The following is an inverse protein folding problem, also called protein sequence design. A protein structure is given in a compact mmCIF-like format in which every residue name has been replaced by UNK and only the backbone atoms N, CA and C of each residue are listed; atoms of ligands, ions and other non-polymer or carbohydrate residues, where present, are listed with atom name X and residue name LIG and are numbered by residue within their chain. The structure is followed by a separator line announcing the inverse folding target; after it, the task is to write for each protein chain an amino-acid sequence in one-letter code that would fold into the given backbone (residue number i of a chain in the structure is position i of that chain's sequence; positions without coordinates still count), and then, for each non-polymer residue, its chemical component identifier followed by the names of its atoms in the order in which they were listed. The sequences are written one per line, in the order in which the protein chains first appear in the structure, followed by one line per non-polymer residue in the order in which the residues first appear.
data_IF_465960752434
#
_entry.id   IF_465960752434
#
_cell.length_a   1.000
_cell.length_b   1.000
_cell.length_c   1.000
_cell.angle_alpha   90.00
_cell.angle_beta   90.00
_cell.angle_gamma   90.00
#
_symmetry.space_group_name_H-M   'P 1'
#
loop_
_entity.id
_entity.type
_entity.pdbx_description
1 polymer ?
#
# COMPACT_ATOMS: atom_id res chain seq x y z
N UNK A 1 42.51 32.05 -15.59
CA UNK A 1 42.95 33.32 -14.41
C UNK A 1 41.51 33.03 -13.58
N UNK A 2 41.77 33.22 -12.58
CA UNK A 2 41.17 33.50 -11.18
C UNK A 2 40.60 31.93 -10.42
N UNK A 3 41.26 31.29 -10.06
CA UNK A 3 40.84 30.45 -8.75
C UNK A 3 40.24 31.52 -7.37
N UNK A 4 39.34 30.84 -6.86
CA UNK A 4 38.89 31.54 -5.17
C UNK A 4 38.55 30.36 -4.50
N UNK A 5 39.46 29.64 -3.76
CA UNK A 5 39.08 28.92 -2.76
C UNK A 5 38.51 29.40 -1.53
N UNK A 6 38.23 28.53 -0.61
CA UNK A 6 38.36 29.18 1.00
C UNK A 6 36.95 29.34 1.84
N UNK A 7 36.69 28.82 2.58
CA UNK A 7 36.74 28.08 3.81
C UNK A 7 36.22 27.28 4.48
N UNK A 8 36.71 26.42 5.09
CA UNK A 8 36.38 25.47 6.12
C UNK A 8 36.14 26.01 7.30
N UNK A 9 35.37 26.05 8.58
CA UNK A 9 36.04 25.89 9.90
C UNK A 9 35.32 24.70 10.58
N UNK A 10 36.14 24.55 11.20
CA UNK A 10 35.95 23.13 12.94
C UNK A 10 35.66 24.51 13.61
N UNK A 11 35.04 24.21 14.70
CA UNK A 11 34.62 24.59 15.94
C UNK A 11 34.65 23.46 17.06
N UNK A 12 35.76 22.71 18.04
CA UNK A 12 36.17 22.22 18.69
C UNK A 12 34.84 22.00 19.47
N UNK A 13 34.40 21.08 20.37
CA UNK A 13 34.23 20.80 21.96
C UNK A 13 34.82 21.81 23.63
N UNK A 14 34.04 21.84 23.71
CA UNK A 14 34.92 22.00 25.10
C UNK A 14 33.71 21.02 27.01
N UNK A 15 34.40 20.13 27.38
CA UNK A 15 33.94 19.49 28.76
C UNK A 15 33.67 20.50 29.64
N UNK A 16 32.72 20.41 30.67
CA UNK A 16 32.77 20.76 31.74
C UNK A 16 32.11 19.91 32.67
N UNK A 17 32.93 19.83 33.95
CA UNK A 17 33.76 18.81 35.00
C UNK A 17 32.29 19.26 35.92
N UNK A 18 31.79 18.24 36.92
CA UNK A 18 31.26 18.05 37.90
C UNK A 18 32.20 18.93 39.55
N UNK A 19 31.17 18.86 40.33
CA UNK A 19 30.76 18.08 41.39
C UNK A 19 30.09 17.80 42.71
N UNK A 20 30.32 17.04 43.11
CA UNK A 20 29.47 16.03 44.19
C UNK A 20 29.61 17.16 45.24
N UNK A 21 28.37 16.71 46.15
CA UNK A 21 28.51 17.12 47.51
C UNK A 21 27.70 16.08 48.62
N UNK A 22 27.98 15.47 49.03
CA UNK A 22 27.81 14.82 50.22
C UNK A 22 27.22 15.48 51.85
N UNK A 23 26.31 15.60 52.03
CA UNK A 23 26.08 15.41 53.57
C UNK A 23 25.03 14.35 54.11
N UNK A 24 25.74 13.93 55.50
CA UNK A 24 25.42 12.84 56.28
C UNK A 24 24.38 13.94 57.66
N UNK A 25 23.33 12.52 58.35
CA UNK A 25 23.04 13.59 59.50
C UNK A 25 21.71 12.43 59.32
N UNK A 26 21.86 11.52 60.41
CA UNK A 26 21.91 10.69 61.77
C UNK A 26 20.61 10.98 62.89
N UNK A 27 19.89 9.77 63.15
CA UNK A 27 19.81 9.69 64.42
C UNK A 27 17.91 9.83 64.32
N UNK A 28 17.23 8.78 65.20
CA UNK A 28 16.46 8.57 65.93
C UNK A 28 14.89 7.92 65.78
N UNK A 29 14.75 6.96 66.82
CA UNK A 29 13.90 6.13 66.33
C UNK A 29 12.48 6.69 67.30
N UNK A 30 11.00 6.03 66.87
CA UNK A 30 10.28 5.46 67.44
C UNK A 30 8.70 5.21 67.15
N UNK A 31 8.54 3.97 67.42
CA UNK A 31 6.93 3.80 68.31
C UNK A 31 5.68 2.97 67.36
N UNK A 32 5.96 1.55 67.60
CA UNK A 32 5.10 0.71 66.66
C UNK A 32 3.62 1.42 67.36
N UNK A 33 3.33 1.47 66.23
CA UNK A 33 1.51 1.33 66.12
C UNK A 33 0.88 -0.36 65.36
N UNK A 34 0.73 -1.02 65.79
CA UNK A 34 0.10 -2.60 65.35
C UNK A 34 -1.61 -2.06 64.89
N UNK A 35 -1.73 -1.76 63.50
CA UNK A 35 -2.97 -1.63 63.42
C UNK A 35 -3.33 -2.82 62.71
N UNK A 36 -4.59 -4.04 62.99
CA UNK A 36 -4.46 -5.51 62.22
C UNK A 36 -4.86 -5.34 60.83
N UNK A 37 -4.29 -6.27 60.02
CA UNK A 37 -4.78 -6.72 58.75
C UNK A 37 -5.83 -6.90 58.19
N UNK A 38 -7.19 -6.14 58.06
CA UNK A 38 -7.72 -6.70 57.23
C UNK A 38 -8.01 -7.21 55.98
N UNK A 39 -7.79 -8.15 55.35
CA UNK A 39 -7.43 -9.08 54.30
C UNK A 39 -8.83 -8.41 53.10
N UNK A 40 -7.81 -7.52 52.28
CA UNK A 40 -8.82 -7.20 51.32
C UNK A 40 -8.42 -7.85 50.32
N UNK A 41 -9.59 -8.98 49.90
CA UNK A 41 -9.79 -10.03 48.65
C UNK A 41 -9.30 -9.31 47.34
N UNK A 42 -8.43 -8.89 46.92
CA UNK A 42 -8.68 -8.27 45.38
C UNK A 42 -9.00 -8.89 44.64
N UNK A 43 -10.23 -8.52 44.50
CA UNK A 43 -10.97 -8.96 42.87
C UNK A 43 -9.83 -8.66 41.89
N UNK A 44 -9.09 -9.98 41.06
CA UNK A 44 -8.93 -9.53 40.16
C UNK A 44 -9.90 -9.51 39.03
N UNK A 45 -9.75 -8.03 38.41
CA UNK A 45 -10.88 -7.25 37.64
C UNK A 45 -9.78 -8.05 36.55
N UNK A 46 -10.65 -8.93 35.96
CA UNK A 46 -10.29 -9.82 34.69
C UNK A 46 -11.00 -8.16 33.59
N UNK A 47 -9.80 -7.93 32.87
CA UNK A 47 -9.96 -7.43 31.94
C UNK A 47 -10.56 -8.32 31.32
N UNK A 48 -11.70 -8.13 30.67
CA UNK A 48 -12.73 -8.57 29.38
C UNK A 48 -11.55 -7.97 28.50
N UNK A 49 -10.20 -8.71 27.73
CA UNK A 49 -10.18 -8.21 26.47
C UNK A 49 -11.08 -8.62 25.52
N UNK A 50 -12.01 -7.32 25.22
CA UNK A 50 -12.64 -7.14 24.42
C UNK A 50 -12.23 -7.42 22.93
N UNK A 51 -11.55 -8.37 22.72
CA UNK A 51 -11.52 -9.05 21.10
C UNK A 51 -12.13 -8.16 20.02
N UNK A 52 -12.12 -6.96 19.43
CA UNK A 52 -12.82 -6.38 18.78
C UNK A 52 -13.27 -7.36 17.70
N UNK A 53 -14.19 -8.32 17.29
CA UNK A 53 -14.28 -8.98 16.61
C UNK A 53 -14.61 -8.13 15.16
N UNK A 54 -13.25 -7.69 14.07
CA UNK A 54 -13.37 -6.85 13.17
C UNK A 54 -14.42 -7.67 12.17
N UNK A 55 -15.15 -7.25 11.47
CA UNK A 55 -15.90 -7.92 10.27
C UNK A 55 -14.75 -8.44 9.48
N UNK A 56 -14.98 -9.55 8.74
CA UNK A 56 -13.50 -10.16 7.97
C UNK A 56 -14.29 -10.52 7.03
N UNK A 57 -13.84 -10.19 5.59
CA UNK A 57 -13.82 -10.90 4.76
C UNK A 57 -13.23 -11.60 3.95
N UNK A 58 -13.68 -13.08 3.64
CA UNK A 58 -13.30 -14.43 3.96
C UNK A 58 -13.26 -14.54 1.84
N UNK A 59 -12.54 -14.62 1.34
CA UNK A 59 -11.83 -15.41 0.45
C UNK A 59 -12.59 -16.92 0.17
N UNK A 60 -13.77 -16.84 -1.28
CA UNK A 60 -14.56 -18.64 -0.97
C UNK A 60 -13.68 -19.63 -1.11
N UNK A 61 -12.78 -19.71 -1.89
CA UNK A 61 -12.16 -20.56 -2.74
C UNK A 61 -11.09 -21.15 -1.51
N UNK A 62 -10.62 -19.99 -1.14
CA UNK A 62 -8.81 -19.96 -0.56
C UNK A 62 -8.95 -20.42 1.15
N UNK A 63 -10.30 -19.44 1.58
CA UNK A 63 -11.15 -19.40 2.74
C UNK A 63 -9.72 -18.72 3.57
N UNK A 64 -9.12 -17.40 2.88
CA UNK A 64 -8.13 -16.58 3.33
C UNK A 64 -8.74 -15.71 3.75
N UNK A 65 -8.91 -15.38 4.82
CA UNK A 65 -9.43 -13.91 5.81
C UNK A 65 -8.89 -13.05 5.86
N UNK A 66 -9.40 -11.40 4.79
CA UNK A 66 -9.43 -9.99 5.01
C UNK A 66 -9.72 -9.12 6.38
N UNK A 67 -9.00 -8.50 6.57
CA UNK A 67 -10.21 -7.36 7.66
C UNK A 67 -10.79 -6.30 6.66
N UNK A 68 -11.90 -6.11 7.45
CA UNK A 68 -13.21 -5.28 6.75
C UNK A 68 -12.65 -4.01 6.40
N UNK A 69 -11.45 -3.42 7.36
CA UNK A 69 -10.86 -2.45 7.20
C UNK A 69 -9.26 -2.54 7.14
N UNK A 70 -8.69 -1.45 6.59
CA UNK A 70 -7.31 -1.67 6.25
C UNK A 70 -6.93 -0.36 6.99
N UNK A 71 -6.41 0.24 7.93
CA UNK A 71 -5.52 1.60 8.13
C UNK A 71 -4.08 1.73 7.47
N UNK A 72 -3.61 2.80 7.00
CA UNK A 72 -2.45 3.19 6.52
C UNK A 72 -1.32 3.29 7.28
N UNK A 73 0.15 2.46 6.89
CA UNK A 73 0.96 2.95 7.87
C UNK A 73 1.15 3.95 7.95
N UNK A 74 0.79 5.38 7.70
CA UNK A 74 0.70 6.54 8.39
C UNK A 74 -0.64 6.90 9.39
N UNK A 75 -1.55 5.96 9.24
CA UNK A 75 -2.58 6.03 9.98
C UNK A 75 -3.61 7.24 9.50
N UNK A 76 -2.94 7.78 8.11
CA UNK A 76 -4.00 8.95 7.57
C UNK A 76 -5.28 8.31 7.00
N UNK A 77 -5.18 6.96 6.86
CA UNK A 77 -6.83 6.75 6.53
C UNK A 77 -7.28 5.68 6.63
N UNK A 78 -8.51 5.17 7.05
CA UNK A 78 -9.01 3.87 6.63
C UNK A 78 -9.80 3.51 5.72
N UNK A 79 -8.96 2.65 4.96
CA UNK A 79 -9.65 1.92 3.70
C UNK A 79 -10.92 0.81 4.09
N UNK A 80 -11.87 0.98 3.48
CA UNK A 80 -13.07 -0.09 3.46
C UNK A 80 -12.52 -1.35 2.41
N UNK A 81 -12.81 -2.55 2.92
CA UNK A 81 -12.45 -3.77 2.08
C UNK A 81 -14.10 -3.90 0.54
N UNK A 82 -13.55 -3.86 -0.46
CA UNK A 82 -14.53 -3.74 -1.46
C UNK A 82 -15.17 -5.21 -1.56
N UNK A 83 -14.16 -6.21 -1.62
CA UNK A 83 -14.53 -7.49 -1.93
C UNK A 83 -13.26 -8.69 -1.72
N UNK A 84 -13.27 -9.60 -2.11
CA UNK A 84 -11.90 -10.71 -2.02
C UNK A 84 -12.33 -11.50 -3.25
N UNK A 85 -10.94 -12.11 -4.04
CA UNK A 85 -10.84 -13.21 -5.37
C UNK A 85 -9.45 -13.68 -4.74
N UNK A 86 -9.94 -14.90 -5.59
CA UNK A 86 -8.09 -15.33 -6.03
C UNK A 86 -7.69 -15.67 -7.48
N UNK A 87 -6.53 -15.61 -7.28
CA UNK A 87 -5.78 -16.18 -9.02
C UNK A 87 -5.50 -17.34 -8.72
N UNK A 88 -5.84 -17.30 -10.18
CA UNK A 88 -5.77 -19.20 -10.58
C UNK A 88 -4.80 -19.12 -12.29
N UNK A 89 -3.83 -20.00 -11.79
CA UNK A 89 -2.87 -20.15 -13.20
C UNK A 89 -3.14 -21.54 -13.81
N UNK A 90 -3.71 -21.74 -14.79
CA UNK A 90 -3.97 -23.18 -15.11
C UNK A 90 -2.19 -23.53 -15.70
N UNK A 91 -1.95 -25.02 -15.18
CA UNK A 91 -0.81 -26.02 -15.51
C UNK A 91 -1.07 -26.80 -15.78
N UNK A 92 -1.20 -27.29 -17.05
CA UNK A 92 -1.80 -28.21 -17.91
C UNK A 92 -3.08 -28.27 -18.07
N UNK A 93 -4.12 -29.54 -17.37
CA UNK A 93 -5.16 -29.41 -17.06
C UNK A 93 -5.77 -28.58 -16.00
N UNK A 94 -4.80 -28.39 -14.97
CA UNK A 94 -5.47 -28.03 -13.47
C UNK A 94 -5.02 -26.82 -13.13
N UNK A 95 -6.26 -26.51 -12.60
CA UNK A 95 -6.75 -24.44 -11.79
C UNK A 95 -5.91 -24.50 -10.60
N UNK A 96 -4.71 -24.07 -10.53
CA UNK A 96 -3.74 -23.98 -9.25
C UNK A 96 -3.87 -22.86 -8.76
N UNK A 97 -4.48 -22.80 -7.49
CA UNK A 97 -4.61 -21.23 -6.82
C UNK A 97 -3.02 -21.00 -6.41
N UNK A 98 -2.69 -19.25 -6.96
CA UNK A 98 -1.43 -18.76 -6.33
C UNK A 98 -1.62 -17.83 -5.14
N UNK A 99 -2.62 -17.01 -5.34
CA UNK A 99 -3.16 -16.39 -4.23
C UNK A 99 -4.42 -15.61 -4.04
N UNK A 100 -5.01 -15.14 -2.57
CA UNK A 100 -5.65 -14.30 -2.51
C UNK A 100 -5.53 -13.49 -2.71
N UNK A 101 -6.31 -12.12 -3.49
CA UNK A 101 -6.34 -10.72 -3.73
C UNK A 101 -7.90 -9.81 -2.66
N UNK A 102 -7.39 -8.91 -2.07
CA UNK A 102 -8.35 -8.23 -1.23
C UNK A 102 -8.60 -6.58 -1.89
N UNK A 103 -9.24 -6.20 -2.68
CA UNK A 103 -9.21 -4.90 -2.83
C UNK A 103 -9.99 -3.99 -1.50
N UNK A 104 -9.22 -2.73 -1.44
CA UNK A 104 -9.49 -1.51 -0.27
C UNK A 104 -9.56 -0.27 -0.76
N UNK A 105 -10.52 0.36 -0.75
CA UNK A 105 -10.70 2.16 -0.99
C UNK A 105 -11.05 2.56 0.22
N UNK A 106 -10.77 4.19 0.23
CA UNK A 106 -11.35 5.04 0.89
C UNK A 106 -12.96 5.46 0.49
N UNK A 107 -13.88 5.03 1.37
CA UNK A 107 -14.93 4.57 1.23
C UNK A 107 -16.14 5.91 0.69
N UNK A 108 -15.62 6.91 1.13
CA UNK A 108 -16.48 8.48 0.81
C UNK A 108 -15.61 8.79 -0.50
N UNK A 109 -14.45 8.70 -0.61
CA UNK A 109 -13.40 9.10 -1.80
C UNK A 109 -14.26 8.13 -2.49
N UNK A 110 -14.37 6.98 -2.57
CA UNK A 110 -14.64 6.10 -3.73
C UNK A 110 -16.18 6.31 -4.01
N UNK A 111 -16.97 6.15 -3.48
CA UNK A 111 -18.77 6.66 -3.64
C UNK A 111 -18.31 8.59 -4.34
N UNK A 112 -17.78 8.98 -3.69
CA UNK A 112 -17.71 10.12 -4.66
C UNK A 112 -17.25 10.30 -5.93
N UNK A 113 -16.46 9.65 -6.64
CA UNK A 113 -15.79 8.89 -7.61
C UNK A 113 -16.69 8.71 -8.39
N UNK A 114 -17.47 7.10 -8.00
CA UNK A 114 -18.23 6.47 -8.34
C UNK A 114 -19.54 7.29 -9.02
N UNK A 115 -20.50 8.07 -8.14
CA UNK A 115 -21.61 9.01 -8.34
C UNK A 115 -21.11 9.65 -9.55
N UNK A 116 -19.60 10.22 -9.40
CA UNK A 116 -19.38 11.26 -11.02
C UNK A 116 -19.05 10.73 -11.75
N UNK A 117 -19.26 9.16 -12.06
CA UNK A 117 -19.07 8.49 -13.55
C UNK A 117 -17.51 7.88 -13.58
N UNK A 118 -16.87 7.69 -12.67
CA UNK A 118 -15.58 7.58 -12.94
C UNK A 118 -16.04 5.56 -12.12
N UNK A 119 -14.67 4.92 -13.22
CA UNK A 119 -14.60 3.77 -12.76
C UNK A 119 -13.20 3.08 -11.17
N UNK A 120 -13.77 2.21 -11.08
CA UNK A 120 -12.88 1.70 -10.09
C UNK A 120 -11.22 1.96 -10.40
N UNK A 121 -11.38 1.55 -11.89
CA UNK A 121 -9.39 1.60 -12.41
C UNK A 121 -9.03 3.23 -12.43
N UNK A 122 -10.24 4.23 -12.71
CA UNK A 122 -9.78 5.71 -13.36
C UNK A 122 -9.75 6.62 -12.21
N UNK A 123 -10.71 6.27 -10.94
CA UNK A 123 -11.24 7.28 -10.48
C UNK A 123 -10.25 7.38 -9.29
N UNK A 124 -10.25 8.93 -8.99
CA UNK A 124 -8.65 8.83 -8.34
C UNK A 124 -9.30 9.54 -6.47
N UNK A 125 -8.92 8.10 -6.01
CA UNK A 125 -9.54 7.99 -4.80
C UNK A 125 -8.18 7.13 -4.09
N UNK A 126 -8.27 7.08 -2.36
CA UNK A 126 -7.03 6.35 -2.26
C UNK A 126 -7.29 4.18 -2.36
N UNK A 127 -6.82 4.02 -2.55
CA UNK A 127 -7.26 2.35 -2.80
C UNK A 127 -5.98 1.53 -2.67
N UNK A 128 -5.78 0.18 -2.63
CA UNK A 128 -4.83 -0.76 -2.33
C UNK A 128 -5.41 -2.45 -2.84
N UNK A 129 -4.47 -2.81 -3.03
CA UNK A 129 -4.88 -4.25 -3.23
C UNK A 129 -3.49 -5.09 -1.99
N UNK A 130 -4.64 -5.67 -1.56
CA UNK A 130 -3.78 -6.77 -0.05
C UNK A 130 -4.05 -8.14 -1.03
N UNK A 131 -2.45 -8.72 -1.23
CA UNK A 131 -2.52 -10.06 -2.14
C UNK A 131 -2.07 -10.84 -0.89
N UNK A 132 -2.25 -11.83 -0.34
CA UNK A 132 -2.03 -12.81 0.40
C UNK A 132 -1.40 -14.57 -0.79
N UNK A 133 -0.45 -15.04 -0.60
CA UNK A 133 -0.11 -15.74 -1.01
C UNK A 133 -0.64 -17.43 -0.46
N UNK A 134 -1.38 -18.59 -1.30
CA UNK A 134 -1.91 -19.68 -0.39
C UNK A 134 -0.52 -20.64 -0.76
N UNK A 135 0.41 -20.60 -1.73
CA UNK A 135 1.38 -21.42 -1.43
C UNK A 135 3.40 -20.28 -1.80
N UNK A 136 4.02 -21.61 -1.74
CA UNK A 136 5.22 -20.55 -1.96
C UNK A 136 5.30 -20.68 -3.35
N UNK A 137 5.97 -19.74 -3.37
CA UNK A 137 6.11 -18.75 -4.92
C UNK A 137 7.60 -18.50 -4.51
N UNK A 138 8.65 -18.83 -5.57
CA UNK A 138 9.85 -18.38 -5.84
C UNK A 138 9.78 -16.65 -6.28
N UNK A 139 10.67 -15.72 -6.27
CA UNK A 139 10.65 -14.16 -5.96
C UNK A 139 10.46 -14.11 -7.64
N UNK A 140 11.53 -14.88 -8.20
CA UNK A 140 11.51 -14.51 -9.24
C UNK A 140 10.91 -15.07 -10.34
N UNK A 141 9.98 -16.05 -9.95
CA UNK A 141 8.50 -16.50 -11.00
C UNK A 141 7.38 -15.95 -10.32
N UNK A 142 7.81 -14.69 -8.87
CA UNK A 142 6.60 -14.12 -8.76
C UNK A 142 6.81 -12.87 -9.86
N UNK A 143 7.67 -12.27 -9.86
CA UNK A 143 7.97 -11.14 -10.45
C UNK A 143 8.34 -11.67 -12.23
N UNK A 144 8.58 -12.37 -12.86
CA UNK A 144 8.27 -12.89 -14.14
C UNK A 144 6.42 -12.95 -14.33
N UNK A 145 6.11 -13.61 -13.51
CA UNK A 145 4.52 -13.29 -14.11
C UNK A 145 3.28 -12.23 -13.94
N UNK A 146 4.37 -11.56 -12.93
CA UNK A 146 3.82 -9.77 -12.88
C UNK A 146 4.76 -8.57 -14.27
N UNK A 147 5.81 -9.11 -14.42
CA UNK A 147 6.33 -8.61 -15.98
C UNK A 147 5.26 -8.52 -16.72
N UNK A 148 5.22 -10.25 -17.15
CA UNK A 148 4.40 -10.50 -18.44
C UNK A 148 3.10 -10.07 -18.19
N UNK A 149 2.35 -9.66 -17.23
CA UNK A 149 1.35 -8.96 -17.36
C UNK A 149 1.07 -7.75 -17.05
N UNK A 150 2.17 -6.73 -16.84
CA UNK A 150 2.33 -5.46 -17.09
C UNK A 150 3.03 -4.73 -18.15
N UNK A 151 3.67 -4.99 -18.64
CA UNK A 151 4.99 -4.64 -19.69
C UNK A 151 3.88 -4.31 -20.81
N UNK A 152 2.98 -5.07 -21.27
CA UNK A 152 1.74 -4.77 -22.52
C UNK A 152 0.90 -3.86 -21.79
N UNK A 153 0.49 -3.76 -20.70
CA UNK A 153 -0.45 -3.08 -20.42
C UNK A 153 0.19 -1.50 -19.78
N UNK A 154 1.21 -1.28 -20.03
CA UNK A 154 2.01 0.20 -19.92
C UNK A 154 2.53 0.16 -21.06
N UNK A 155 2.75 -0.61 -22.13
CA UNK A 155 2.23 0.03 -23.37
C UNK A 155 1.64 0.08 -23.71
N UNK A 156 0.26 -0.23 -23.73
CA UNK A 156 -1.39 0.14 -24.35
C UNK A 156 -1.54 1.50 -23.26
N UNK A 157 -1.41 1.60 -22.25
CA UNK A 157 -1.61 2.90 -21.78
C UNK A 157 -0.74 4.41 -22.17
N UNK A 158 0.57 4.09 -22.46
CA UNK A 158 1.09 5.04 -23.16
C UNK A 158 1.24 5.02 -24.53
N UNK A 159 0.44 4.52 -25.70
CA UNK A 159 0.11 4.40 -26.83
C UNK A 159 -1.63 5.01 -26.59
N UNK A 160 -1.87 5.14 -26.00
CA UNK A 160 -3.54 5.07 -25.66
C UNK A 160 -3.19 6.53 -25.26
N UNK A 161 -2.41 7.03 -24.34
CA UNK A 161 -2.06 8.51 -24.77
C UNK A 161 -1.32 9.16 -25.42
N UNK A 162 -0.70 8.64 -26.40
CA UNK A 162 0.15 9.27 -27.53
C UNK A 162 -0.51 9.29 -28.82
N UNK A 163 -2.03 8.73 -28.99
CA UNK A 163 -3.03 8.96 -29.79
C UNK A 163 -3.77 10.13 -29.75
N UNK A 164 -4.30 10.43 -28.43
CA UNK A 164 -4.94 11.38 -27.53
C UNK A 164 -5.01 12.27 -29.01
N UNK A 165 -6.25 12.51 -29.12
CA UNK A 165 -6.80 13.81 -29.44
C UNK A 165 -7.15 15.15 -28.90
N UNK A 166 -7.59 16.18 -29.68
CA UNK A 166 -7.93 17.53 -28.69
C UNK A 166 -9.22 17.12 -29.20
N UNK A 167 -10.16 17.91 -28.34
CA UNK A 167 -12.01 18.20 -29.08
C UNK A 167 -12.06 18.70 -30.01
N UNK A 168 -11.21 18.81 -31.39
CA UNK A 168 -11.37 19.03 -32.69
C UNK A 168 -10.67 18.07 -33.47
N UNK A 169 -10.11 16.64 -32.83
CA UNK A 169 -9.82 15.71 -33.36
C UNK A 169 -8.18 16.28 -34.56
N UNK A 170 -7.24 16.75 -33.62
CA UNK A 170 -6.26 17.49 -33.70
C UNK A 170 -5.41 16.23 -32.79
N UNK A 171 -3.86 15.54 -33.49
CA UNK A 171 -3.27 15.25 -33.09
C UNK A 171 -2.06 15.89 -32.22
N UNK A 172 -1.94 15.75 -30.97
CA UNK A 172 -1.14 16.76 -30.08
C UNK A 172 0.42 15.79 -29.84
N UNK A 173 0.90 16.41 -30.37
CA UNK A 173 2.58 16.49 -30.20
C UNK A 173 3.03 16.20 -29.55
N UNK A 174 2.76 17.06 -28.08
CA UNK A 174 3.22 17.38 -26.95
C UNK A 174 2.92 16.20 -26.00
N UNK A 175 1.79 15.72 -26.37
CA UNK A 175 1.21 14.83 -25.80
C UNK A 175 1.63 12.94 -25.76
N UNK A 176 2.18 13.18 -27.22
CA UNK A 176 3.27 11.99 -27.57
C UNK A 176 4.31 11.70 -26.83
N UNK A 177 5.01 13.39 -27.07
CA UNK A 177 6.59 13.53 -26.06
C UNK A 177 6.09 12.40 -24.53
N UNK A 178 5.14 13.34 -24.32
CA UNK A 178 4.97 13.13 -22.63
C UNK A 178 4.66 11.87 -22.45
N UNK A 179 3.87 10.74 -23.28
CA UNK A 179 3.28 9.67 -23.37
C UNK A 179 5.10 8.59 -22.97
N UNK A 180 5.62 8.91 -23.95
CA UNK A 180 7.52 8.43 -24.22
C UNK A 180 8.02 8.47 -22.91
N UNK A 181 8.19 9.59 -22.12
CA UNK A 181 8.76 9.83 -21.09
C UNK A 181 7.79 8.80 -19.97
N UNK A 182 6.15 9.22 -19.61
CA UNK A 182 5.14 7.94 -19.18
C UNK A 182 5.97 6.95 -19.38
N UNK A 183 5.96 6.07 -20.14
CA UNK A 183 6.47 4.71 -20.53
C UNK A 183 7.58 4.54 -19.80
N UNK A 184 9.23 5.61 -20.35
CA UNK A 184 10.09 5.26 -19.39
C UNK A 184 10.22 5.39 -18.06
N UNK A 185 9.45 6.09 -17.51
CA UNK A 185 9.02 6.34 -16.10
C UNK A 185 8.46 4.73 -15.52
N UNK A 186 7.91 4.48 -16.22
CA UNK A 186 6.71 3.06 -15.79
C UNK A 186 8.01 2.24 -15.75
N UNK A 187 8.97 2.25 -17.04
CA UNK A 187 9.55 1.19 -17.35
C UNK A 187 10.76 1.10 -15.88
N UNK A 188 10.89 1.93 -15.63
CA UNK A 188 12.13 2.44 -14.31
C UNK A 188 11.76 1.90 -13.11
N UNK A 189 10.53 2.31 -12.80
CA UNK A 189 9.64 1.28 -11.79
C UNK A 189 9.59 -0.32 -11.81
N UNK A 190 9.74 -0.56 -12.99
CA UNK A 190 9.01 -2.00 -13.12
C UNK A 190 10.73 -2.46 -12.73
N UNK A 191 11.80 -2.05 -13.37
CA UNK A 191 13.07 -2.32 -12.37
C UNK A 191 13.36 -2.70 -11.17
N UNK A 192 12.47 -1.11 -10.39
CA UNK A 192 12.46 -1.44 -8.69
C UNK A 192 11.97 -2.36 -7.91
N UNK A 193 10.86 -2.77 -9.18
CA UNK A 193 9.49 -3.87 -8.67
C UNK A 193 10.74 -5.30 -8.83
N UNK A 194 11.46 -5.32 -9.96
CA UNK A 194 12.07 -6.47 -9.93
C UNK A 194 12.99 -6.75 -8.66
N UNK A 195 13.76 -5.74 -8.22
CA UNK A 195 14.77 -5.90 -6.76
C UNK A 195 13.98 -6.05 -5.92
N UNK A 196 12.72 -5.37 -5.55
CA UNK A 196 11.95 -6.01 -4.31
C UNK A 196 11.54 -7.22 -4.30
N UNK A 197 11.37 -7.52 -5.71
CA UNK A 197 10.46 -9.41 -5.80
C UNK A 197 11.53 -10.53 -5.49
N UNK A 198 12.46 -10.22 -6.88
CA UNK A 198 13.63 -11.04 -6.65
C UNK A 198 14.47 -11.25 -5.39
N UNK A 199 14.96 -10.10 -4.67
CA UNK A 199 15.47 -10.69 -2.81
C UNK A 199 13.92 -11.31 -2.44
N UNK A 200 12.94 -10.99 -2.63
CA UNK A 200 11.93 -11.36 -1.71
C UNK A 200 12.09 -12.78 -1.19
N UNK A 201 11.69 -13.54 -0.22
CA UNK A 201 11.58 -15.06 0.38
C UNK A 201 9.89 -15.11 0.39
N UNK A 202 9.13 -15.33 -0.82
CA UNK A 202 7.74 -15.23 -0.61
C UNK A 202 7.13 -16.49 -0.37
N UNK A 203 7.08 -16.87 0.67
CA UNK A 203 6.15 -17.95 1.19
C UNK A 203 4.97 -17.87 1.75
N UNK A 204 4.16 -19.60 1.15
CA UNK A 204 2.88 -19.48 2.00
C UNK A 204 2.55 -18.37 3.14
N UNK A 205 0.87 -17.55 2.91
CA UNK A 205 1.11 -16.71 3.55
C UNK A 205 1.47 -15.39 3.89
N UNK A 206 2.33 -15.22 2.79
CA UNK A 206 3.78 -13.49 2.95
C UNK A 206 2.60 -12.94 2.14
N UNK A 207 2.65 -11.90 2.61
CA UNK A 207 1.10 -10.92 2.05
C UNK A 207 2.06 -9.33 1.80
N UNK A 208 1.44 -9.04 0.11
CA UNK A 208 1.92 -8.04 -0.25
C UNK A 208 0.77 -7.03 -0.80
N UNK A 209 1.17 -5.99 -0.27
CA UNK A 209 0.50 -4.78 -0.44
C UNK A 209 0.73 -3.81 -1.15
N UNK A 210 0.13 -3.42 -2.12
CA UNK A 210 0.03 -2.58 -3.78
C UNK A 210 -0.75 -1.31 -2.87
N UNK A 211 -0.56 -0.09 -2.90
CA UNK A 211 -1.36 1.02 -1.78
C UNK A 211 -1.14 2.01 -3.30
N UNK A 212 -2.20 2.77 -3.36
CA UNK A 212 -1.95 4.18 -4.28
C UNK A 212 -2.72 5.18 -3.95
N UNK A 213 -1.89 6.08 -3.42
CA UNK A 213 -2.58 7.65 -2.79
C UNK A 213 -2.11 8.48 -3.90
N UNK A 214 -3.83 8.74 -4.15
CA UNK A 214 -3.71 10.26 -4.88
C UNK A 214 -3.31 11.17 -4.80
N UNK A 215 -2.26 11.88 -5.20
CA UNK A 215 -1.81 13.25 -5.07
C UNK A 215 -2.91 14.79 -5.43
N UNK A 216 -2.40 15.58 -5.15
CA UNK A 216 -3.09 17.25 -5.85
C UNK A 216 -2.76 16.54 -7.26
N UNK A 217 -3.79 17.53 -8.06
CA UNK A 217 -4.05 17.99 -9.27
C UNK A 217 -2.67 18.93 -10.57
N UNK A 218 -1.69 17.93 -11.09
CA UNK A 218 -0.83 18.65 -11.63
C UNK A 218 -0.86 19.08 -13.30
N UNK A 219 -0.39 20.27 -13.39
CA UNK A 219 -0.75 20.83 -14.95
C UNK A 219 0.69 20.14 -15.42
N UNK A 220 1.83 19.29 -14.83
CA UNK A 220 3.01 19.06 -15.11
C UNK A 220 3.06 17.58 -16.00
N UNK A 221 2.01 16.67 -15.64
CA UNK A 221 1.75 15.15 -15.60
C UNK A 221 0.72 15.17 -17.10
N UNK A 222 0.52 14.15 -17.62
CA UNK A 222 -0.30 13.99 -18.69
C UNK A 222 -1.44 13.88 -18.43
N UNK A 223 -1.73 12.77 -17.42
CA UNK A 223 -2.68 12.17 -16.92
C UNK A 223 -3.43 13.39 -16.01
N UNK A 224 -2.75 14.92 -15.87
CA UNK A 224 -3.59 15.83 -14.73
C UNK A 224 -3.32 15.63 -13.30
N UNK A 225 -2.13 14.64 -12.84
CA UNK A 225 -2.22 14.12 -12.06
C UNK A 225 -0.78 13.65 -11.30
N UNK A 226 -0.79 13.94 -10.11
CA UNK A 226 0.13 13.23 -9.52
C UNK A 226 -0.36 12.03 -8.81
N UNK A 227 0.33 11.16 -7.75
CA UNK A 227 0.15 10.35 -7.12
C UNK A 227 1.41 9.58 -6.66
N UNK A 228 1.34 8.44 -5.69
CA UNK A 228 2.16 8.37 -4.75
C UNK A 228 1.71 6.55 -4.93
N UNK A 229 2.64 5.81 -5.45
CA UNK A 229 2.43 4.16 -5.67
C UNK A 229 3.49 3.44 -4.55
N UNK A 230 3.18 2.35 -3.47
CA UNK A 230 4.14 2.17 -1.87
C UNK A 230 3.60 0.73 -2.31
N UNK A 231 4.47 0.17 -2.71
CA UNK A 231 4.22 -1.48 -2.88
C UNK A 231 5.57 -2.16 -1.81
N UNK A 232 4.63 -2.78 -0.97
CA UNK A 232 5.52 -3.65 0.24
C UNK A 232 5.43 -4.80 0.39
N UNK A 233 6.79 -5.61 0.90
CA UNK A 233 6.04 -7.41 1.25
C UNK A 233 6.19 -6.96 2.56
N UNK A 234 4.60 -7.13 3.19
CA UNK A 234 4.13 -7.19 4.74
C UNK A 234 5.02 -8.12 5.61
N UNK A 235 6.19 -7.29 6.48
CA UNK A 235 6.70 -8.17 7.77
C UNK A 235 7.76 -8.67 6.96
N UNK A 236 8.48 -7.90 5.45
CA UNK A 236 10.07 -7.51 5.45
C UNK A 236 10.05 -6.15 5.36
N UNK A 237 11.62 -5.82 5.76
CA UNK A 237 11.47 -4.11 5.96
C UNK A 237 12.25 -4.28 4.04
N UNK A 238 11.15 -4.09 3.31
CA UNK A 238 11.07 -4.14 1.96
C UNK A 238 9.72 -3.35 1.50
N UNK A 239 10.39 -1.66 1.23
CA UNK A 239 9.47 -1.28 0.53
C UNK A 239 9.83 -0.22 -0.71
N UNK A 240 9.22 -0.20 -1.50
CA UNK A 240 9.48 0.58 -2.85
C UNK A 240 8.24 1.86 -3.31
N UNK A 241 8.49 2.87 -3.42
CA UNK A 241 8.04 4.10 -3.67
C UNK A 241 7.94 4.40 -4.81
N UNK A 242 7.08 4.69 -5.49
CA UNK A 242 7.20 5.35 -7.25
C UNK A 242 6.04 6.45 -7.45
N UNK A 243 6.43 7.29 -8.27
CA UNK A 243 6.06 7.85 -8.84
C UNK A 243 4.60 8.04 -10.33
N UNK A 244 5.22 6.97 -10.98
CA UNK A 244 4.69 6.64 -12.33
C UNK A 244 3.20 5.87 -12.07
N UNK A 245 2.02 6.95 -12.95
CA UNK A 245 0.83 6.61 -13.13
C UNK A 245 0.62 5.73 -13.62
N UNK A 246 1.17 5.56 -14.80
CA UNK A 246 0.81 4.67 -15.60
C UNK A 246 1.33 2.93 -15.05
N UNK A 247 2.38 2.82 -14.52
CA UNK A 247 2.68 1.77 -13.46
C UNK A 247 1.46 1.52 -12.67
N UNK A 248 1.47 2.53 -12.03
CA UNK A 248 -0.12 2.25 -11.05
C UNK A 248 -1.17 1.69 -11.42
N UNK A 249 -1.60 2.73 -12.56
CA UNK A 249 -2.80 2.28 -13.20
C UNK A 249 -2.68 1.01 -13.91
N UNK A 250 -1.49 0.82 -14.70
CA UNK A 250 -1.64 -0.94 -15.01
C UNK A 250 -1.59 -1.85 -14.11
N UNK A 251 -0.62 -1.99 -13.04
CA UNK A 251 -1.16 -2.96 -11.50
C UNK A 251 -2.40 -2.98 -11.17
N UNK A 252 -3.52 -2.21 -11.41
CA UNK A 252 -5.01 -1.99 -11.04
C UNK A 252 -5.58 -2.60 -12.14
N UNK A 253 -5.42 -1.90 -13.48
CA UNK A 253 -5.92 -2.59 -14.92
C UNK A 253 -5.69 -4.10 -14.57
N UNK A 254 -4.78 -5.11 -14.47
CA UNK A 254 -4.56 -6.05 -13.72
C UNK A 254 -5.61 -7.10 -13.12
N UNK A 255 -6.25 -6.27 -12.74
CA UNK A 255 -7.72 -6.70 -12.14
C UNK A 255 -8.98 -6.58 -12.58
N UNK A 256 -8.76 -5.14 -12.65
CA UNK A 256 -10.45 -4.24 -13.12
C UNK A 256 -10.06 -3.83 -14.40
N UNK A 257 -9.15 -4.25 -15.43
CA UNK A 257 -9.10 -3.63 -16.67
C UNK A 257 -10.35 -4.52 -17.71
N UNK A 258 -10.20 -4.33 -18.50
CA UNK A 258 -10.94 -5.70 -19.40
C UNK A 258 -10.53 -7.16 -19.63
N UNK A 259 -9.31 -7.39 -19.57
CA UNK A 259 -8.80 -8.52 -19.26
C UNK A 259 -8.29 -8.96 -17.98
N UNK A 260 -8.84 -9.24 -17.04
CA UNK A 260 -8.80 -8.89 -15.59
C UNK A 260 -8.32 -10.95 -15.08
N UNK A 261 -6.91 -10.62 -14.55
CA UNK A 261 -6.60 -12.08 -14.38
C UNK A 261 -7.22 -12.64 -13.42
N UNK A 262 -8.42 -12.50 -12.30
CA UNK A 262 -9.22 -12.80 -12.08
C UNK A 262 -10.30 -12.02 -11.84
N UNK A 263 -11.27 -12.62 -13.15
CA UNK A 263 -12.80 -11.93 -13.24
C UNK A 263 -13.64 -12.08 -11.99
N UNK A 264 -13.80 -12.95 -11.15
CA UNK A 264 -13.99 -13.02 -9.60
C UNK A 264 -13.90 -12.54 -9.15
N UNK A 265 -12.73 -11.63 -8.86
CA UNK A 265 -12.17 -10.72 -7.79
C UNK A 265 -12.62 -9.51 -8.36
N UNK A 266 -12.67 -9.04 -9.66
CA UNK A 266 -13.41 -7.83 -10.18
C UNK A 266 -14.22 -7.84 -9.89
N UNK A 267 -15.30 -8.64 -10.13
CA UNK A 267 -16.92 -9.06 -9.89
C UNK A 267 -17.12 -8.92 -8.10
N UNK A 268 -16.39 -8.79 -7.58
CA UNK A 268 -16.34 -8.65 -5.76
C UNK A 268 -16.25 -7.61 -5.58
N UNK A 269 -14.85 -6.91 -6.21
CA UNK A 269 -14.78 -5.53 -5.83
C UNK A 269 -15.77 -4.64 -6.43
N UNK A 270 -16.10 -4.50 -7.55
CA UNK A 270 -17.77 -3.75 -8.25
C UNK A 270 -18.43 -4.17 -7.69
N UNK A 271 -18.96 -5.28 -6.77
CA UNK A 271 -20.25 -5.50 -5.77
C UNK A 271 -20.12 -4.50 -4.28
N UNK A 272 -18.88 -4.64 -4.15
CA UNK A 272 -18.70 -3.97 -2.72
C UNK A 272 -18.58 -2.52 -3.10
N UNK A 273 -17.96 -2.49 -4.30
CA UNK A 273 -17.75 -0.43 -4.48
C UNK A 273 -19.47 -0.46 -4.83
N UNK A 274 -20.00 -1.12 -5.14
CA UNK A 274 -21.76 -0.57 -5.36
C UNK A 274 -22.48 -0.08 -4.14
N UNK A 275 -22.03 -0.94 -3.05
CA UNK A 275 -22.73 -0.93 -1.71
C UNK A 275 -22.35 0.03 -0.83
N UNK A 276 -20.97 0.59 -1.28
CA UNK A 276 -20.55 2.14 -0.49
C UNK A 276 -21.55 2.76 -0.98
N UNK A 277 -21.82 3.38 -2.11
CA UNK A 277 -23.13 4.25 -2.95
C UNK A 277 -24.74 4.13 -2.65
N UNK A 278 -24.48 3.04 -2.13
CA UNK A 278 -25.79 2.74 -1.55
C UNK A 278 -26.18 3.00 0.15
N UNK A 279 -25.03 3.60 0.63
CA UNK A 279 -24.99 3.28 2.05
C UNK A 279 -24.50 5.03 2.50
N UNK A 280 -24.08 5.81 1.41
CA UNK A 280 -23.82 7.26 1.45
C UNK A 280 -25.57 8.44 1.06
#
# INVERSE_FOLDING_TARGET
MHAVATHASVRSATHAVHPRLSSRGAFGPTVRDRVPARFARSASARVLETRAVFAAVVEPATKVTFPDTYSTHDNTAVMKCLGAGVRQKKIAIINVKVYAVAMYADAEQCAAALEGGDGLLDGKFHKALLVQLVRNVDGKTFWEALDEALVPRIREIATNMATAEDAQGNFMATVAEAAEVAEEAAMAGMDELKDLFEGANLKKDSRVLINWKPGKESATTVTGFEGKLEISVVGADATVELTSMELARALFDVYLGDAPVSPDAKAAFEAGAAKLTLAA
#
